data_IF_701803668256
#
_entry.id   IF_701803668256
#
_cell.length_a   1.000
_cell.length_b   1.000
_cell.length_c   1.000
_cell.angle_alpha   90.00
_cell.angle_beta   90.00
_cell.angle_gamma   90.00
#
_symmetry.space_group_name_H-M   'P 1'
#
loop_
_entity.id
_entity.type
_entity.pdbx_description
1 polymer ?
#
# COMPACT_ATOMS: atom_id res chain seq x y z
N UNK A 1 -52.65 33.05 -15.31
CA UNK A 1 -51.10 32.99 -15.33
C UNK A 1 -50.16 33.19 -14.05
N UNK A 2 -50.16 31.91 -13.73
CA UNK A 2 -48.67 32.21 -12.33
C UNK A 2 -48.19 30.96 -13.12
N UNK A 3 -46.76 31.38 -12.98
CA UNK A 3 -45.67 30.35 -12.85
C UNK A 3 -45.38 29.81 -11.78
N UNK A 4 -44.86 28.69 -11.73
CA UNK A 4 -44.71 28.05 -10.49
C UNK A 4 -43.05 28.12 -10.29
N UNK A 5 -42.49 29.08 -9.47
CA UNK A 5 -41.14 29.34 -9.06
C UNK A 5 -40.50 27.74 -8.80
N UNK A 6 -39.13 27.44 -9.68
CA UNK A 6 -38.29 26.32 -9.36
C UNK A 6 -37.80 27.04 -8.41
N UNK A 7 -37.70 26.26 -7.02
CA UNK A 7 -36.77 25.94 -6.20
C UNK A 7 -35.40 24.82 -6.77
N UNK A 8 -34.74 25.71 -6.47
CA UNK A 8 -33.24 24.95 -7.07
C UNK A 8 -32.55 23.75 -5.94
N UNK A 9 -33.08 22.68 -6.04
CA UNK A 9 -32.42 21.19 -5.64
C UNK A 9 -30.68 21.49 -4.53
N UNK A 10 -30.70 22.13 -3.81
CA UNK A 10 -29.56 22.14 -2.95
C UNK A 10 -29.05 21.00 -3.22
N UNK A 11 -27.37 21.17 -3.38
CA UNK A 11 -26.45 20.56 -3.70
C UNK A 11 -26.27 19.60 -2.30
N UNK A 12 -26.50 18.60 -2.21
CA UNK A 12 -26.01 17.94 -0.63
C UNK A 12 -24.98 18.06 -1.16
N UNK A 13 -23.92 18.02 -0.40
CA UNK A 13 -22.78 17.37 -0.34
C UNK A 13 -22.34 16.00 0.22
N UNK A 14 -21.82 14.77 -0.60
CA UNK A 14 -22.10 13.73 0.17
C UNK A 14 -21.13 13.60 1.69
N UNK A 15 -21.77 12.88 2.53
CA UNK A 15 -20.97 13.30 4.04
C UNK A 15 -19.56 12.70 3.94
N UNK A 16 -19.08 11.86 3.24
CA UNK A 16 -17.81 12.20 2.73
C UNK A 16 -16.94 13.15 1.94
N UNK A 17 -17.46 14.30 1.25
CA UNK A 17 -16.41 14.80 1.15
C UNK A 17 -16.27 16.15 1.78
N UNK A 18 -17.44 16.35 2.54
CA UNK A 18 -17.40 17.30 3.61
C UNK A 18 -16.59 17.19 4.81
N UNK A 19 -16.31 15.12 5.06
CA UNK A 19 -15.18 14.92 6.17
C UNK A 19 -13.75 15.41 5.61
N UNK A 20 -13.55 14.72 4.05
CA UNK A 20 -11.90 15.19 3.48
C UNK A 20 -11.81 16.58 3.26
N UNK A 21 -12.90 17.76 3.12
CA UNK A 21 -12.55 19.07 3.52
C UNK A 21 -12.52 19.55 4.95
N UNK A 22 -12.96 18.83 5.93
CA UNK A 22 -12.89 19.48 7.62
C UNK A 22 -11.02 18.88 7.96
N UNK A 23 -11.13 17.53 7.19
CA UNK A 23 -9.63 17.09 7.82
C UNK A 23 -8.64 18.07 6.84
N UNK A 24 -8.78 18.16 5.53
CA UNK A 24 -7.59 19.20 4.58
C UNK A 24 -7.88 20.50 5.42
N UNK A 25 -8.41 20.78 5.76
CA UNK A 25 -8.37 22.48 6.24
C UNK A 25 -7.95 22.39 7.42
N UNK A 26 -8.08 20.98 8.83
CA UNK A 26 -7.23 21.25 9.87
C UNK A 26 -6.07 21.02 9.64
N UNK A 27 -5.14 20.37 8.37
CA UNK A 27 -4.23 19.90 8.04
C UNK A 27 -3.39 21.18 6.87
N UNK A 28 -4.20 22.65 6.68
CA UNK A 28 -3.80 23.53 5.41
C UNK A 28 -2.87 23.95 5.81
N UNK A 29 -2.48 23.97 7.31
CA UNK A 29 -0.76 24.14 7.80
C UNK A 29 -0.25 24.02 8.37
N UNK A 30 1.37 23.55 7.74
CA UNK A 30 2.43 22.72 8.43
C UNK A 30 2.61 23.61 10.29
N UNK A 31 2.12 24.67 10.54
CA UNK A 31 2.69 25.23 11.24
C UNK A 31 1.58 24.84 12.75
N UNK A 32 0.30 24.36 12.35
CA UNK A 32 -0.79 24.08 13.37
C UNK A 32 -0.39 22.49 13.44
N UNK A 33 0.20 21.83 13.53
CA UNK A 33 0.34 20.45 13.72
C UNK A 33 1.21 20.06 15.07
N UNK A 34 0.90 19.23 15.50
CA UNK A 34 1.57 19.02 16.48
C UNK A 34 3.32 18.51 16.59
N UNK A 35 4.44 18.62 17.22
CA UNK A 35 5.63 18.71 17.45
C UNK A 35 5.61 16.97 16.83
N UNK A 36 5.35 16.11 17.05
CA UNK A 36 5.38 14.66 16.92
C UNK A 36 5.62 14.55 15.34
N UNK A 37 5.04 15.62 14.04
CA UNK A 37 5.64 15.60 12.96
C UNK A 37 7.07 15.61 12.74
N UNK A 38 7.65 16.63 13.60
CA UNK A 38 9.37 17.23 13.72
C UNK A 38 10.55 15.73 13.35
N UNK A 39 9.96 14.38 14.73
CA UNK A 39 10.14 13.27 14.44
C UNK A 39 10.28 12.70 14.00
N UNK A 40 8.70 12.36 12.41
CA UNK A 40 8.57 12.06 11.60
C UNK A 40 8.98 12.75 10.20
N UNK A 41 9.54 14.03 10.46
CA UNK A 41 9.54 15.16 9.40
C UNK A 41 9.61 14.45 8.35
N UNK A 42 10.68 13.35 7.94
CA UNK A 42 10.82 13.02 6.26
C UNK A 42 10.30 11.36 6.26
N UNK A 43 8.94 11.22 6.91
CA UNK A 43 8.35 9.66 6.98
C UNK A 43 7.02 10.19 5.93
N UNK A 44 7.06 9.16 5.30
CA UNK A 44 6.02 8.63 4.49
C UNK A 44 4.83 8.70 4.97
N UNK A 45 4.16 7.58 6.10
CA UNK A 45 3.32 6.72 6.82
C UNK A 45 2.59 8.35 7.54
N UNK A 46 3.85 9.20 8.22
CA UNK A 46 3.43 9.53 9.64
C UNK A 46 3.58 11.47 9.55
N UNK A 47 4.34 11.78 8.76
CA UNK A 47 5.36 12.97 8.11
C UNK A 47 4.42 13.64 7.70
N UNK A 48 5.40 14.89 7.04
CA UNK A 48 4.64 16.21 5.95
C UNK A 48 4.28 15.61 5.01
N UNK A 49 5.38 14.15 4.03
CA UNK A 49 5.37 13.97 2.81
C UNK A 49 3.85 13.02 2.65
N UNK A 50 3.84 12.43 3.70
CA UNK A 50 2.05 11.17 3.85
C UNK A 50 1.04 12.75 3.45
N UNK A 51 1.65 13.94 4.72
CA UNK A 51 0.10 14.69 4.51
C UNK A 51 -0.20 15.50 3.20
N UNK A 52 1.40 15.95 2.33
CA UNK A 52 1.32 16.48 1.34
C UNK A 52 0.75 15.86 0.18
N UNK A 53 0.78 14.23 -0.10
CA UNK A 53 -0.16 13.34 -0.74
C UNK A 53 -1.52 14.08 -0.31
N UNK A 54 -2.09 14.35 0.51
CA UNK A 54 -3.60 14.69 0.38
C UNK A 54 -4.10 16.08 -0.11
N UNK A 55 -3.08 16.61 0.15
CA UNK A 55 -3.39 18.12 -0.56
C UNK A 55 -2.66 18.19 -2.18
N UNK A 56 -1.86 17.39 -2.60
CA UNK A 56 -1.67 17.04 -4.08
C UNK A 56 -2.74 16.51 -5.15
N UNK A 57 -3.09 15.61 -4.23
CA UNK A 57 -4.57 14.91 -4.86
C UNK A 57 -5.77 15.74 -5.07
N UNK A 58 -5.82 16.04 -3.93
CA UNK A 58 -7.33 17.30 -3.84
C UNK A 58 -6.99 18.23 -4.85
N UNK A 59 -5.58 18.78 -4.72
CA UNK A 59 -5.24 20.00 -5.93
C UNK A 59 -5.49 19.36 -7.29
N UNK A 60 -4.95 18.38 -7.23
CA UNK A 60 -4.99 17.90 -8.81
C UNK A 60 -6.86 17.47 -9.92
N UNK A 61 -7.35 17.23 -8.23
CA UNK A 61 -8.84 17.23 -8.56
C UNK A 61 -9.85 18.67 -8.45
N UNK A 62 -9.22 19.75 -8.27
CA UNK A 62 -9.30 21.48 -8.44
C UNK A 62 -10.03 21.15 -7.13
N UNK A 63 -10.13 20.93 -5.65
CA UNK A 63 -10.81 20.82 -5.03
C UNK A 63 -9.62 21.58 -3.49
N UNK A 64 -8.42 22.23 -3.99
CA UNK A 64 -7.81 23.32 -2.85
C UNK A 64 -6.73 23.56 -4.19
N UNK A 65 -6.40 24.73 -3.17
CA UNK A 65 -4.57 25.10 -3.87
C UNK A 65 -3.18 24.55 -3.88
N UNK A 66 -2.70 23.73 -4.90
CA UNK A 66 -1.27 23.89 -5.00
C UNK A 66 -0.18 24.09 -3.70
N UNK A 67 -0.85 25.15 -2.94
CA UNK A 67 0.02 26.63 -2.45
C UNK A 67 -0.05 24.65 -0.44
N UNK A 68 -0.66 24.79 -0.57
CA UNK A 68 -0.97 23.40 0.63
C UNK A 68 0.51 22.60 0.45
N UNK A 69 0.11 21.75 -0.51
CA UNK A 69 0.67 20.63 -1.06
C UNK A 69 2.20 21.30 -0.79
N UNK A 70 2.67 22.53 -1.35
CA UNK A 70 3.89 23.27 -1.23
C UNK A 70 4.47 23.73 0.01
N UNK A 71 3.79 24.17 1.09
CA UNK A 71 3.59 23.91 2.37
C UNK A 71 4.26 22.58 2.96
N UNK A 72 3.83 21.97 3.25
CA UNK A 72 4.08 20.75 3.68
C UNK A 72 5.32 20.22 2.75
N UNK A 73 5.29 19.98 1.94
CA UNK A 73 7.39 19.56 0.97
C UNK A 73 7.88 20.47 1.63
N UNK A 74 7.77 21.44 1.77
CA UNK A 74 8.90 22.52 2.17
C UNK A 74 9.02 22.26 3.65
N UNK A 75 8.00 22.26 4.26
CA UNK A 75 8.24 22.01 5.84
C UNK A 75 8.71 20.24 6.06
N UNK A 76 8.88 19.18 5.02
CA UNK A 76 9.46 18.08 4.88
C UNK A 76 10.90 18.07 4.80
N UNK A 77 11.14 19.11 3.46
CA UNK A 77 12.75 19.69 3.16
C UNK A 77 13.18 20.73 4.18
N UNK A 78 12.82 21.01 5.46
CA UNK A 78 13.49 22.10 6.29
C UNK A 78 14.81 21.47 6.84
N UNK A 79 15.97 21.30 6.15
CA UNK A 79 17.13 20.85 6.50
C UNK A 79 17.49 19.61 5.67
N UNK A 80 18.95 18.68 5.53
CA UNK A 80 18.81 18.15 5.00
C UNK A 80 18.07 16.90 4.95
N UNK A 81 17.55 15.84 3.91
CA UNK A 81 17.40 14.78 3.83
C UNK A 81 18.46 13.64 4.02
N UNK A 82 17.76 12.52 5.24
CA UNK A 82 18.44 11.43 4.86
C UNK A 82 18.54 10.70 3.79
N UNK A 83 19.36 10.18 3.35
CA UNK A 83 19.40 9.13 2.01
C UNK A 83 20.91 8.19 2.69
N UNK A 84 20.58 6.98 1.12
CA UNK A 84 21.54 6.09 2.00
C UNK A 84 21.22 5.32 3.09
N UNK A 85 22.23 4.34 3.14
CA UNK A 85 21.59 3.20 4.61
C UNK A 85 20.54 3.48 5.46
N UNK A 86 21.04 4.16 5.60
CA UNK A 86 19.80 5.14 6.33
C UNK A 86 18.53 5.68 6.25
N UNK A 87 18.02 5.17 4.75
CA UNK A 87 16.89 5.97 4.02
C UNK A 87 16.13 4.75 3.63
N UNK A 88 14.98 4.63 2.74
CA UNK A 88 13.97 3.91 2.40
C UNK A 88 12.16 4.45 1.60
N UNK A 89 12.36 3.53 0.99
CA UNK A 89 10.80 4.18 0.43
C UNK A 89 10.13 4.68 1.23
N UNK A 90 9.80 4.61 2.93
CA UNK A 90 8.96 5.28 3.75
C UNK A 90 9.38 5.92 4.43
N UNK A 91 10.82 6.66 4.34
CA UNK A 91 11.78 7.50 5.10
C UNK A 91 12.30 8.11 4.52
N UNK A 92 12.63 8.94 4.36
CA UNK A 92 14.29 10.00 3.83
C UNK A 92 14.02 10.19 2.14
N UNK A 93 14.99 10.19 1.84
CA UNK A 93 15.02 10.79 0.08
C UNK A 93 14.20 10.28 -0.88
N UNK A 94 13.83 8.50 -0.93
CA UNK A 94 12.73 7.95 -1.65
C UNK A 94 11.64 8.40 -0.85
N UNK A 95 10.76 8.71 -0.02
CA UNK A 95 9.64 8.77 0.82
C UNK A 95 9.47 10.38 0.05
N UNK A 96 10.59 10.94 0.42
CA UNK A 96 10.12 12.86 -0.17
C UNK A 96 9.87 12.49 -1.59
N UNK A 97 11.01 11.83 -2.19
CA UNK A 97 10.90 11.82 -4.13
C UNK A 97 9.58 11.66 -4.47
N UNK A 98 9.22 10.22 -3.76
CA UNK A 98 7.64 9.92 -4.55
C UNK A 98 6.37 10.86 -4.32
N UNK A 99 6.57 11.61 -3.03
CA UNK A 99 5.57 12.95 -2.79
C UNK A 99 5.48 13.63 -3.71
N UNK A 100 7.05 14.10 -3.73
CA UNK A 100 6.96 15.57 -5.07
C UNK A 100 7.11 15.08 -6.29
N UNK A 101 7.17 13.86 -6.54
CA UNK A 101 6.74 13.12 -8.21
C UNK A 101 5.62 13.14 -8.46
N UNK A 102 4.83 13.10 -7.40
CA UNK A 102 3.20 12.94 -7.11
C UNK A 102 2.93 14.79 -7.67
N UNK A 103 3.31 15.23 -6.96
CA UNK A 103 3.31 17.09 -7.44
C UNK A 103 3.81 17.90 -8.91
N UNK A 104 4.83 16.63 -9.22
CA UNK A 104 5.69 17.23 -10.25
C UNK A 104 5.14 16.92 -11.50
N UNK A 105 4.19 15.72 -11.62
CA UNK A 105 3.51 15.00 -12.76
C UNK A 105 2.16 16.05 -13.36
N UNK A 106 1.62 16.76 -11.87
CA UNK A 106 0.65 18.02 -12.96
C UNK A 106 1.29 19.37 -12.67
N UNK A 107 2.77 19.67 -12.35
CA UNK A 107 3.30 20.78 -12.81
C UNK A 107 4.29 21.20 -12.90
N UNK A 108 3.89 20.82 -14.68
CA UNK A 108 5.09 21.43 -15.29
C UNK A 108 6.14 21.85 -15.07
N UNK A 109 7.39 21.61 -15.27
CA UNK A 109 8.58 22.25 -14.67
C UNK A 109 9.01 22.70 -13.40
N UNK A 110 8.18 22.95 -12.74
CA UNK A 110 7.79 22.84 -11.22
C UNK A 110 8.96 20.93 -10.38
N UNK A 111 9.48 21.66 -9.34
CA UNK A 111 10.51 20.39 -8.56
C UNK A 111 11.35 20.06 -9.68
N UNK A 112 11.64 19.66 -10.44
CA UNK A 112 12.41 18.79 -11.48
C UNK A 112 14.23 18.46 -11.53
N UNK A 113 14.37 19.86 -11.08
CA UNK A 113 16.06 19.56 -10.90
C UNK A 113 15.75 18.82 -9.37
N UNK A 114 15.19 19.00 -8.60
CA UNK A 114 15.02 18.20 -7.53
C UNK A 114 14.61 16.90 -7.29
N UNK A 115 13.80 16.58 -8.25
CA UNK A 115 13.89 14.91 -8.43
C UNK A 115 14.76 14.22 -9.48
N UNK A 116 15.54 15.39 -10.35
CA UNK A 116 16.65 14.80 -10.91
C UNK A 116 17.37 14.09 -10.32
N UNK A 117 17.76 15.19 -9.17
CA UNK A 117 19.10 14.57 -8.34
C UNK A 117 18.59 13.44 -7.12
N UNK A 118 17.42 13.64 -6.81
CA UNK A 118 16.89 12.49 -5.53
C UNK A 118 16.89 11.21 -6.78
N UNK A 119 16.55 10.74 -8.04
CA UNK A 119 16.46 9.65 -8.91
C UNK A 119 17.59 8.97 -8.89
N UNK A 120 18.71 10.59 -8.84
CA UNK A 120 20.27 9.82 -8.91
C UNK A 120 20.81 9.40 -8.00
N UNK A 121 20.28 9.37 -6.60
CA UNK A 121 20.68 8.86 -5.22
C UNK A 121 20.00 7.76 -4.84
N UNK A 122 18.51 7.56 -5.68
CA UNK A 122 17.80 6.64 -5.07
C UNK A 122 18.89 5.60 -5.99
N UNK A 123 18.83 5.30 -7.41
CA UNK A 123 19.64 4.93 -8.23
C UNK A 123 20.85 4.08 -7.95
N UNK A 124 21.88 5.29 -6.70
CA UNK A 124 22.96 4.77 -6.17
C UNK A 124 22.41 3.38 -5.12
N UNK A 125 21.53 4.15 -4.42
CA UNK A 125 21.07 3.69 -2.71
C UNK A 125 20.68 1.88 -3.36
N UNK A 126 19.93 1.76 -4.76
CA UNK A 126 19.62 0.76 -4.86
C UNK A 126 20.53 -0.06 -5.94
N UNK A 127 21.17 0.13 -6.74
CA UNK A 127 22.13 -0.21 -6.42
C UNK A 127 23.19 -0.97 -5.48
N UNK A 128 23.08 -0.30 -5.00
CA UNK A 128 24.38 -1.32 -3.61
C UNK A 128 23.41 -2.23 -2.64
N UNK A 129 21.99 -1.77 -2.54
CA UNK A 129 20.80 -2.78 -2.29
C UNK A 129 20.79 -4.08 -2.74
N UNK A 130 20.85 -3.96 -3.99
CA UNK A 130 21.02 -5.38 -5.32
C UNK A 130 22.57 -6.07 -5.01
N UNK A 131 23.40 -5.30 -5.08
CA UNK A 131 24.61 -5.88 -4.96
C UNK A 131 24.82 -6.96 -3.76
N UNK A 132 24.40 -6.12 -2.30
CA UNK A 132 24.56 -7.01 -1.23
C UNK A 132 23.45 -8.18 -1.12
N UNK A 133 21.89 -8.09 -2.14
CA UNK A 133 21.27 -8.80 -2.03
C UNK A 133 21.27 -10.11 -2.92
N UNK A 134 22.25 -9.83 -3.82
CA UNK A 134 22.54 -10.90 -4.69
C UNK A 134 23.97 -12.02 -4.28
N UNK A 135 25.01 -10.77 -3.30
CA UNK A 135 26.11 -11.53 -2.86
C UNK A 135 25.20 -12.33 -1.45
N UNK A 136 24.30 -12.13 -0.77
CA UNK A 136 23.57 -12.69 0.30
C UNK A 136 22.89 -14.19 -0.52
N UNK A 137 22.26 -14.32 -1.47
CA UNK A 137 21.64 -14.80 -2.35
C UNK A 137 22.91 -16.07 -2.59
N UNK A 138 24.43 -15.76 -3.57
CA UNK A 138 24.79 -16.30 -3.76
C UNK A 138 25.76 -16.87 -2.71
N UNK A 139 25.75 -16.83 -1.29
CA UNK A 139 26.01 -17.18 -0.17
C UNK A 139 25.07 -18.22 0.62
N UNK A 140 23.98 -18.48 -0.05
CA UNK A 140 23.07 -19.54 0.35
C UNK A 140 22.50 -18.93 1.72
N UNK A 141 22.47 -17.46 2.29
CA UNK A 141 21.54 -16.69 3.20
C UNK A 141 20.48 -16.09 3.38
N UNK A 142 19.93 -16.31 4.17
CA UNK A 142 18.19 -16.01 4.19
C UNK A 142 17.94 -14.28 4.33
N UNK A 143 17.27 -13.61 3.61
CA UNK A 143 17.30 -12.46 3.69
C UNK A 143 16.47 -11.58 4.54
N UNK A 144 16.47 -10.77 4.98
CA UNK A 144 16.28 -9.83 5.68
C UNK A 144 14.83 -9.40 5.67
N UNK A 145 13.43 -8.76 6.17
CA UNK A 145 12.27 -8.39 5.57
C UNK A 145 12.27 -7.15 4.89
N UNK A 146 13.84 -5.95 5.60
CA UNK A 146 13.87 -4.37 4.92
C UNK A 146 14.61 -4.94 3.35
N UNK A 147 15.16 -5.89 2.95
CA UNK A 147 16.06 -5.66 1.82
C UNK A 147 14.96 -6.26 0.85
N UNK A 148 13.73 -7.25 1.03
CA UNK A 148 12.77 -7.46 -0.02
C UNK A 148 11.21 -6.63 0.18
N UNK A 149 11.30 -6.21 1.26
CA UNK A 149 9.60 -5.62 1.58
C UNK A 149 9.34 -4.23 0.80
N UNK A 150 7.87 -4.35 0.57
CA UNK A 150 7.46 -3.17 -0.04
C UNK A 150 7.59 -1.47 0.53
N UNK A 151 8.02 -1.68 2.25
CA UNK A 151 7.70 -0.80 3.20
C UNK A 151 9.37 0.10 3.32
N UNK A 152 10.46 -1.00 3.28
CA UNK A 152 11.92 -0.42 3.39
C UNK A 152 12.49 -1.31 1.82
N UNK A 153 12.63 -2.09 1.80
CA UNK A 153 13.06 -3.28 0.99
C UNK A 153 12.75 -2.88 -0.86
N UNK A 154 13.72 -3.50 -1.50
CA UNK A 154 13.66 -3.24 -2.66
C UNK A 154 12.51 -3.32 -3.72
N UNK A 155 11.16 -3.69 -3.21
CA UNK A 155 10.16 -4.02 -3.80
C UNK A 155 9.45 -2.38 -3.92
N UNK A 156 9.72 -1.85 -2.70
CA UNK A 156 8.90 -0.33 -2.87
C UNK A 156 9.77 0.89 -3.39
N UNK A 157 11.33 0.39 -3.61
CA UNK A 157 12.26 1.01 -3.98
C UNK A 157 11.89 0.66 -6.05
N UNK A 158 11.51 -0.33 -6.62
CA UNK A 158 10.43 -1.11 -7.68
C UNK A 158 9.39 -0.20 -7.90
N UNK A 159 8.39 -0.26 -7.15
CA UNK A 159 7.47 0.51 -7.41
C UNK A 159 7.46 2.05 -7.62
N UNK A 160 8.34 2.29 -7.16
CA UNK A 160 8.82 3.95 -7.04
C UNK A 160 9.37 4.09 -8.62
N UNK A 161 10.89 3.20 -9.01
CA UNK A 161 10.91 3.41 -10.41
C UNK A 161 10.15 2.94 -11.41
N UNK A 162 9.29 2.08 -10.68
CA UNK A 162 8.54 1.38 -12.17
C UNK A 162 7.19 2.63 -12.53
N UNK A 163 7.21 3.19 -11.48
CA UNK A 163 6.13 4.32 -11.82
C UNK A 163 6.93 5.73 -12.74
N UNK A 164 8.20 5.74 -12.09
CA UNK A 164 9.02 6.83 -13.25
C UNK A 164 9.56 6.40 -14.48
N UNK A 165 10.37 5.99 -14.63
CA UNK A 165 10.71 5.18 -15.63
C UNK A 165 10.86 4.00 -16.08
N UNK A 166 9.50 3.28 -16.21
CA UNK A 166 9.24 1.82 -16.22
C UNK A 166 10.20 0.82 -17.48
N UNK A 167 11.29 1.52 -18.59
CA UNK A 167 11.89 1.06 -19.30
C UNK A 167 13.36 0.81 -19.00
N UNK A 168 13.42 1.65 -17.60
CA UNK A 168 15.01 1.68 -17.17
C UNK A 168 15.87 0.17 -16.64
N UNK A 169 16.78 0.20 -17.15
CA UNK A 169 17.62 -1.35 -16.60
C UNK A 169 17.77 -1.01 -15.16
N UNK A 170 17.78 0.05 -14.43
CA UNK A 170 16.93 -0.12 -12.85
C UNK A 170 16.33 -1.07 -12.39
N UNK A 171 15.05 -0.92 -13.25
CA UNK A 171 14.10 -1.65 -13.17
C UNK A 171 13.67 -3.14 -13.34
N UNK A 172 14.25 -3.17 -14.31
CA UNK A 172 14.86 -4.56 -14.64
C UNK A 172 15.85 -5.30 -13.54
N UNK A 173 16.77 -4.83 -13.14
CA UNK A 173 17.63 -5.20 -12.31
C UNK A 173 16.84 -5.44 -10.97
N UNK A 174 16.29 -4.61 -10.39
CA UNK A 174 15.40 -4.84 -9.84
C UNK A 174 14.25 -6.39 -9.72
N UNK A 175 13.77 -6.30 -10.84
CA UNK A 175 12.99 -7.25 -11.59
C UNK A 175 13.72 -8.80 -11.33
N UNK A 176 15.00 -8.85 -12.04
CA UNK A 176 15.70 -9.59 -11.68
C UNK A 176 16.26 -10.34 -10.32
N UNK A 177 16.70 -9.86 -9.54
CA UNK A 177 16.48 -9.76 -7.85
C UNK A 177 15.12 -9.91 -7.50
N UNK A 178 14.04 -9.85 -7.71
CA UNK A 178 12.38 -10.48 -7.55
C UNK A 178 12.59 -12.01 -7.72
N UNK A 179 12.92 -12.05 -8.97
CA UNK A 179 12.60 -13.50 -9.51
C UNK A 179 13.47 -14.42 -8.61
N UNK A 180 14.85 -13.93 -8.35
CA UNK A 180 16.29 -14.63 -7.99
C UNK A 180 15.63 -14.84 -6.22
N UNK A 181 14.92 -13.67 -6.03
CA UNK A 181 14.54 -14.03 -4.59
C UNK A 181 13.23 -15.02 -4.63
N UNK A 182 12.99 -15.47 -5.81
CA UNK A 182 11.41 -17.00 -5.69
C UNK A 182 12.25 -18.29 -5.49
N UNK A 183 13.45 -18.56 -5.61
CA UNK A 183 14.56 -19.60 -5.51
C UNK A 183 14.53 -20.11 -4.26
N UNK A 184 14.11 -21.52 -4.41
CA UNK A 184 14.92 -21.94 -3.04
C UNK A 184 16.25 -21.83 -2.28
N UNK A 185 16.36 -21.83 -1.11
CA UNK A 185 17.50 -21.93 -0.10
C UNK A 185 17.56 -23.04 0.35
N UNK A 186 18.52 -23.58 0.46
CA UNK A 186 18.73 -24.56 1.56
C UNK A 186 19.57 -24.12 2.77
N UNK A 187 18.71 -24.49 3.94
CA UNK A 187 19.29 -24.68 5.29
C UNK A 187 19.13 -25.69 6.23
N UNK A 188 20.22 -26.23 6.89
CA UNK A 188 20.25 -27.23 7.39
C UNK A 188 19.52 -28.55 6.76
N UNK A 189 19.75 -28.51 5.29
CA UNK A 189 18.94 -30.11 4.76
C UNK A 189 17.59 -29.60 4.71
N UNK A 190 17.03 -28.48 4.51
CA UNK A 190 15.40 -28.27 4.58
C UNK A 190 15.34 -27.26 3.36
N UNK A 191 14.63 -27.22 2.37
CA UNK A 191 14.38 -26.57 0.95
C UNK A 191 13.34 -25.25 1.70
N UNK A 192 13.70 -24.33 2.04
CA UNK A 192 12.83 -22.99 1.84
C UNK A 192 12.62 -22.03 1.21
N UNK A 193 11.63 -21.42 1.20
CA UNK A 193 11.48 -20.77 0.09
C UNK A 193 12.45 -19.43 0.13
N UNK A 194 13.01 -18.88 -1.14
CA UNK A 194 13.84 -17.63 -0.90
C UNK A 194 13.40 -16.57 -0.31
N UNK A 195 12.46 -16.89 0.09
CA UNK A 195 11.94 -15.46 0.59
C UNK A 195 11.41 -15.56 2.70
N UNK A 196 12.29 -16.68 2.86
CA UNK A 196 12.45 -17.21 4.17
C UNK A 196 13.08 -16.25 5.34
N UNK A 197 12.17 -15.69 5.91
CA UNK A 197 13.36 -14.81 7.22
C UNK A 197 13.69 -15.38 8.25
N UNK A 198 14.37 -15.19 9.08
CA UNK A 198 14.84 -15.80 10.48
C UNK A 198 14.03 -14.76 12.01
N UNK A 199 13.99 -13.35 11.08
CA UNK A 199 13.76 -12.45 12.20
C UNK A 199 12.14 -12.50 12.37
N UNK A 200 11.21 -11.82 13.68
CA UNK A 200 9.58 -11.67 13.71
C UNK A 200 9.43 -10.98 12.95
N UNK A 201 8.04 -10.47 12.69
CA UNK A 201 7.38 -9.56 11.75
C UNK A 201 7.69 -8.89 11.94
N UNK A 202 8.45 -7.84 13.11
CA UNK A 202 9.00 -6.70 13.54
C UNK A 202 10.47 -6.37 12.77
N UNK A 203 10.93 -6.98 11.92
CA UNK A 203 12.34 -7.11 11.31
C UNK A 203 13.27 -7.69 12.70
N UNK A 204 12.58 -7.97 13.76
CA UNK A 204 13.84 -7.74 15.22
C UNK A 204 13.77 -9.35 15.71
N UNK A 205 14.73 -10.20 16.14
CA UNK A 205 14.93 -11.44 16.74
C UNK A 205 13.28 -11.40 17.55
N UNK A 206 12.63 -12.66 17.40
CA UNK A 206 11.35 -12.84 18.17
C UNK A 206 11.18 -14.43 18.57
N UNK A 207 11.33 -14.76 20.11
CA UNK A 207 11.10 -16.25 20.09
C UNK A 207 10.37 -16.99 19.53
N UNK A 208 8.66 -16.15 18.71
CA UNK A 208 7.79 -16.81 18.77
C UNK A 208 7.91 -17.11 18.00
N UNK A 209 8.92 -17.28 16.45
CA UNK A 209 9.08 -17.44 15.59
C UNK A 209 10.91 -18.38 15.21
N UNK A 210 10.68 -19.49 15.92
CA UNK A 210 11.77 -20.35 15.92
C UNK A 210 11.98 -20.75 14.89
N UNK A 211 13.30 -20.75 14.19
CA UNK A 211 13.81 -21.21 12.80
C UNK A 211 13.03 -20.05 11.43
N UNK A 212 12.30 -19.62 11.94
CA UNK A 212 11.98 -18.31 10.88
C UNK A 212 10.23 -18.26 10.31
N UNK A 213 10.45 -17.32 9.08
CA UNK A 213 9.01 -18.13 8.57
C UNK A 213 8.89 -17.10 7.00
N UNK A 214 8.30 -17.64 6.14
CA UNK A 214 8.04 -16.93 5.16
C UNK A 214 6.41 -15.93 4.95
N UNK A 215 7.32 -14.68 4.70
CA UNK A 215 5.74 -13.79 5.32
C UNK A 215 5.07 -13.69 3.99
N UNK A 216 3.80 -13.76 4.23
CA UNK A 216 3.08 -13.63 3.05
C UNK A 216 2.43 -12.07 2.63
N UNK A 217 2.37 -11.21 3.70
CA UNK A 217 1.69 -9.77 3.47
C UNK A 217 2.05 -9.18 2.86
N UNK A 218 1.46 -7.67 2.33
CA UNK A 218 1.73 -6.69 1.10
C UNK A 218 2.87 -6.00 1.63
N UNK A 219 3.01 -5.52 2.94
CA UNK A 219 3.70 -4.64 3.60
C UNK A 219 5.04 -4.83 3.64
N UNK A 220 5.29 -6.59 4.04
CA UNK A 220 6.38 -6.93 4.72
C UNK A 220 6.61 -8.25 3.82
N UNK A 221 5.94 -8.37 2.67
CA UNK A 221 5.75 -10.27 2.57
C UNK A 221 5.84 -10.57 1.30
N UNK A 222 5.76 -11.64 0.45
CA UNK A 222 5.88 -12.28 -0.58
C UNK A 222 4.97 -11.64 -1.53
N UNK A 223 3.51 -11.00 -1.13
CA UNK A 223 2.71 -10.47 -2.23
C UNK A 223 2.96 -9.29 -2.39
N UNK A 224 3.99 -7.83 -1.91
CA UNK A 224 4.50 -7.15 -2.63
C UNK A 224 5.41 -7.80 -3.45
N UNK A 225 5.99 -8.25 -3.34
CA UNK A 225 6.85 -8.80 -5.14
C UNK A 225 5.74 -9.18 -6.05
N UNK A 226 5.29 -10.19 -5.50
CA UNK A 226 4.15 -10.55 -6.74
C UNK A 226 3.54 -9.43 -7.05
N UNK A 227 2.86 -8.31 -6.72
CA UNK A 227 2.13 -6.96 -7.09
C UNK A 227 3.61 -6.36 -7.82
N UNK A 228 4.57 -6.23 -7.09
CA UNK A 228 5.49 -5.44 -8.62
C UNK A 228 5.77 -6.26 -9.85
N UNK A 229 5.93 -7.88 -9.81
CA UNK A 229 6.05 -8.41 -10.68
C UNK A 229 4.93 -8.44 -11.64
N UNK A 230 3.62 -8.16 -11.36
CA UNK A 230 2.55 -7.73 -11.97
C UNK A 230 2.38 -6.94 -12.87
N UNK A 231 3.02 -5.45 -11.42
CA UNK A 231 2.78 -4.47 -12.58
C UNK A 231 3.46 -4.25 -13.27
N UNK A 232 4.68 -4.73 -13.37
CA UNK A 232 5.69 -4.88 -14.40
C UNK A 232 5.31 -5.04 -15.74
N UNK A 233 4.80 -6.67 -15.29
CA UNK A 233 4.27 -7.36 -16.70
C UNK A 233 3.02 -6.51 -17.21
N UNK A 234 2.14 -5.80 -16.66
CA UNK A 234 1.37 -4.99 -17.07
C UNK A 234 1.85 -3.88 -17.82
N UNK A 235 2.97 -3.60 -17.59
CA UNK A 235 3.39 -2.51 -18.28
C UNK A 235 4.69 -2.93 -20.00
N UNK A 236 4.40 -4.16 -19.65
CA UNK A 236 5.15 -4.61 -20.69
C UNK A 236 6.65 -4.79 -20.16
N UNK A 237 6.91 -5.05 -18.93
CA UNK A 237 8.30 -4.66 -18.21
C UNK A 237 8.89 -5.85 -17.58
N UNK A 238 9.25 -6.38 -18.59
CA UNK A 238 9.53 -8.07 -17.95
C UNK A 238 11.28 -8.32 -17.91
N UNK A 239 11.46 -9.52 -16.89
CA UNK A 239 12.97 -9.89 -17.32
C UNK A 239 12.91 -11.72 -17.42
N UNK A 240 14.13 -12.28 -17.67
CA UNK A 240 14.30 -14.02 -17.43
C UNK A 240 13.66 -14.35 -16.22
N UNK A 241 12.44 -15.53 -16.27
CA UNK A 241 12.03 -15.81 -15.43
C UNK A 241 10.74 -15.02 -14.51
N UNK A 242 10.19 -14.31 -15.15
CA UNK A 242 9.25 -13.42 -15.06
C UNK A 242 8.59 -14.14 -14.36
N UNK A 243 7.80 -15.03 -15.60
CA UNK A 243 6.30 -15.45 -15.41
C UNK A 243 6.57 -16.86 -14.25
N UNK A 244 7.71 -17.26 -14.12
CA UNK A 244 7.85 -18.65 -13.39
C UNK A 244 7.53 -18.07 -11.91
N UNK A 245 8.79 -16.58 -11.49
CA UNK A 245 8.22 -16.00 -10.50
C UNK A 245 7.23 -15.93 -10.43
N UNK A 246 6.16 -15.23 -10.77
CA UNK A 246 4.51 -15.09 -10.83
C UNK A 246 4.09 -16.66 -10.25
N UNK A 247 4.47 -17.74 -10.88
CA UNK A 247 3.99 -18.86 -10.75
C UNK A 247 4.45 -19.44 -9.66
N UNK A 248 5.55 -19.41 -8.99
CA UNK A 248 6.34 -19.32 -7.72
C UNK A 248 5.31 -19.24 -6.62
N UNK A 249 4.62 -17.82 -6.75
CA UNK A 249 4.76 -16.98 -5.75
C UNK A 249 3.34 -17.63 -5.76
N UNK A 250 2.06 -17.75 -6.90
CA UNK A 250 1.11 -18.12 -6.40
C UNK A 250 0.62 -19.75 -6.29
N UNK A 251 1.42 -20.22 -6.81
CA UNK A 251 1.65 -22.07 -5.86
C UNK A 251 1.91 -21.95 -4.59
N UNK A 252 2.61 -20.75 -4.33
CA UNK A 252 2.91 -21.13 -2.81
C UNK A 252 1.53 -20.60 -1.90
N UNK A 253 0.72 -18.99 -2.24
CA UNK A 253 -0.18 -18.91 -1.98
C UNK A 253 -1.31 -20.06 -2.37
N UNK A 254 -1.69 -20.69 -2.75
CA UNK A 254 -2.96 -21.66 -3.55
C UNK A 254 -2.32 -22.51 -2.51
N UNK A 255 -1.20 -23.06 -1.97
CA UNK A 255 -1.09 -24.27 -0.97
C UNK A 255 -1.13 -23.59 0.53
N UNK A 256 -1.04 -22.30 0.94
CA UNK A 256 -1.53 -22.23 2.27
C UNK A 256 -3.02 -21.70 2.40
N UNK A 257 -3.47 -21.39 1.46
CA UNK A 257 -4.91 -21.34 1.41
C UNK A 257 -5.89 -21.68 2.37
N UNK A 258 -6.56 -21.38 3.08
CA UNK A 258 -7.65 -21.94 3.67
C UNK A 258 -9.04 -21.73 2.95
N UNK A 259 -9.83 -23.06 3.14
CA UNK A 259 -11.26 -22.35 2.88
C UNK A 259 -12.38 -22.65 4.17
N UNK A 260 -12.62 -21.43 4.39
CA UNK A 260 -13.69 -21.53 5.78
C UNK A 260 -15.11 -21.15 5.08
N UNK A 261 -15.78 -21.32 5.69
CA UNK A 261 -17.33 -21.21 5.90
C UNK A 261 -17.35 -19.99 5.42
N UNK A 262 -16.71 -18.76 5.35
CA UNK A 262 -16.71 -17.56 5.41
C UNK A 262 -15.91 -16.91 3.92
N UNK A 263 -15.82 -17.68 3.24
CA UNK A 263 -14.54 -17.87 1.79
C UNK A 263 -13.07 -18.46 2.04
N UNK A 264 -12.65 -17.99 1.12
CA UNK A 264 -11.11 -18.60 1.31
C UNK A 264 -10.26 -17.16 2.08
N UNK A 265 -9.46 -17.78 2.94
CA UNK A 265 -8.12 -16.96 3.73
C UNK A 265 -7.27 -17.40 3.54
N UNK A 266 -5.84 -16.76 4.44
CA UNK A 266 -4.27 -16.69 3.77
C UNK A 266 -3.46 -16.36 5.22
N UNK A 267 -3.00 -17.37 5.85
CA UNK A 267 -1.91 -17.13 7.11
C UNK A 267 -1.26 -15.72 6.49
N UNK A 268 -0.70 -15.00 7.32
CA UNK A 268 -0.06 -13.72 7.59
C UNK A 268 1.77 -14.51 7.20
N UNK A 269 1.73 -15.43 7.19
CA UNK A 269 3.29 -16.39 7.19
C UNK A 269 3.28 -17.80 7.80
N UNK A 270 4.22 -18.39 7.01
CA UNK A 270 4.06 -19.52 7.50
C UNK A 270 5.55 -20.07 8.11
N UNK A 271 5.57 -20.77 9.26
CA UNK A 271 6.38 -20.97 10.57
C UNK A 271 6.81 -21.85 10.05
N UNK A 272 8.29 -22.17 10.14
CA UNK A 272 8.92 -23.46 10.16
C UNK A 272 8.36 -24.84 10.69
N UNK A 273 7.65 -25.01 11.59
CA UNK A 273 6.86 -25.75 12.17
C UNK A 273 5.53 -26.10 11.20
N UNK A 274 4.94 -25.45 10.46
CA UNK A 274 3.65 -25.36 9.51
C UNK A 274 4.46 -25.84 8.17
N UNK A 275 5.46 -25.67 7.51
CA UNK A 275 6.00 -25.47 7.04
C UNK A 275 6.62 -27.34 6.40
N UNK A 276 7.01 -27.35 7.67
CA UNK A 276 7.45 -29.38 7.67
C UNK A 276 6.11 -30.39 8.18
N UNK A 277 4.99 -29.64 8.91
CA UNK A 277 3.83 -30.50 9.17
C UNK A 277 2.71 -30.47 7.80
N UNK A 278 3.34 -29.40 7.27
CA UNK A 278 2.21 -28.89 5.82
C UNK A 278 0.92 -28.72 6.12
N UNK A 279 0.81 -28.17 7.26
CA UNK A 279 -0.79 -28.28 8.27
C UNK A 279 -0.36 -26.43 8.83
N UNK A 280 -1.49 -25.23 8.62
CA UNK A 280 -1.27 -24.28 9.67
C UNK A 280 -1.62 -24.69 11.17
N UNK A 281 -1.21 -24.10 11.87
CA UNK A 281 -1.48 -23.89 13.41
C UNK A 281 -2.54 -23.54 13.16
N UNK A 282 -4.05 -24.19 14.32
CA UNK A 282 -5.56 -23.61 14.18
C UNK A 282 -5.87 -22.23 13.86
N UNK A 283 -6.10 -21.53 13.49
CA UNK A 283 -6.00 -20.16 13.51
C UNK A 283 -6.99 -19.14 13.80
N UNK A 284 -6.39 -18.53 15.03
CA UNK A 284 -7.53 -17.53 15.60
C UNK A 284 -7.42 -16.43 14.35
N UNK A 285 -9.24 -16.18 14.30
CA UNK A 285 -9.56 -14.95 13.25
C UNK A 285 -8.16 -14.05 13.33
N UNK A 286 -7.88 -13.83 12.01
CA UNK A 286 -7.01 -12.67 11.83
C UNK A 286 -7.31 -11.64 11.24
N UNK A 287 -7.23 -9.90 11.59
CA UNK A 287 -8.00 -9.48 10.48
C UNK A 287 -7.41 -9.18 9.00
N UNK A 288 -8.56 -8.85 8.00
CA UNK A 288 -8.32 -8.64 6.98
C UNK A 288 -7.60 -6.76 6.99
N UNK A 289 -6.53 -6.95 6.23
CA UNK A 289 -5.93 -5.48 6.31
C UNK A 289 -5.36 -5.59 4.93
N UNK A 290 -4.58 -4.28 4.44
CA UNK A 290 -4.04 -4.06 3.63
C UNK A 290 -2.34 -4.72 3.24
N UNK A 291 -2.18 -4.43 4.66
CA UNK A 291 -0.65 -5.12 5.23
C UNK A 291 -0.66 -6.54 5.37
N UNK A 292 -1.64 -6.92 5.80
CA UNK A 292 -1.92 -8.30 6.25
C UNK A 292 -2.61 -9.36 5.93
N UNK A 293 -3.08 -10.26 5.64
CA UNK A 293 -4.30 -10.96 5.23
C UNK A 293 -5.79 -10.78 4.01
N UNK A 294 -6.42 -10.97 4.02
CA UNK A 294 -7.20 -11.44 3.02
C UNK A 294 -7.54 -10.06 1.59
N UNK A 295 -7.51 -8.66 2.27
CA UNK A 295 -7.67 -7.81 1.73
C UNK A 295 -6.69 -7.44 0.79
N UNK A 296 -5.42 -7.72 1.41
CA UNK A 296 -3.87 -7.17 0.30
C UNK A 296 -3.90 -8.49 -0.47
N UNK A 297 -3.61 -9.89 -0.16
CA UNK A 297 -3.89 -10.85 -0.61
C UNK A 297 -4.90 -11.05 -1.82
N UNK A 298 -5.64 -10.92 -1.78
CA UNK A 298 -6.88 -10.63 -3.25
C UNK A 298 -6.83 -9.92 -4.45
N UNK A 299 -6.13 -8.71 -3.67
CA UNK A 299 -5.57 -7.91 -4.81
C UNK A 299 -4.12 -8.08 -5.47
N UNK A 300 -3.05 -8.99 -4.69
CA UNK A 300 -2.02 -9.30 -4.92
C UNK A 300 -2.78 -10.20 -5.90
N UNK A 301 -3.17 -11.42 -5.68
CA UNK A 301 -3.74 -12.18 -6.74
C UNK A 301 -4.39 -11.83 -7.93
N UNK A 302 -5.32 -10.57 -7.97
CA UNK A 302 -6.10 -10.58 -8.96
C UNK A 302 -4.90 -9.79 -9.68
N UNK A 303 -4.18 -8.30 -9.22
CA UNK A 303 -2.91 -8.10 -10.24
C UNK A 303 -2.17 -8.84 -11.05
N UNK A 304 -1.95 -10.31 -10.24
CA UNK A 304 -1.04 -11.00 -10.56
C UNK A 304 -1.83 -12.19 -11.99
N UNK A 305 -3.10 -12.30 -12.24
CA UNK A 305 -4.23 -13.10 -12.79
C UNK A 305 -4.70 -11.86 -13.77
N UNK A 306 -4.80 -10.72 -13.69
CA UNK A 306 -4.75 -9.98 -14.66
C UNK A 306 -4.13 -9.65 -16.17
N UNK A 307 -2.33 -9.52 -15.35
CA UNK A 307 -1.27 -9.64 -16.14
C UNK A 307 -0.74 -11.41 -16.72
N UNK A 308 -1.50 -12.24 -16.60
CA UNK A 308 -1.35 -13.59 -16.58
C UNK A 308 -2.30 -13.74 -17.95
N UNK A 309 -3.63 -12.96 -17.83
CA UNK A 309 -4.83 -13.52 -18.34
C UNK A 309 -5.29 -14.95 -17.60
N UNK A 310 -5.53 -14.66 -16.51
CA UNK A 310 -6.29 -16.15 -15.40
C UNK A 310 -7.62 -15.83 -15.18
N UNK A 311 -8.70 -15.26 -15.93
CA UNK A 311 -10.01 -14.76 -15.64
C UNK A 311 -10.55 -15.57 -13.96
N UNK A 312 -10.28 -16.85 -13.82
CA UNK A 312 -10.64 -17.64 -12.93
C UNK A 312 -9.88 -17.28 -11.88
N UNK A 313 -8.74 -17.11 -11.69
CA UNK A 313 -7.77 -16.57 -10.33
C UNK A 313 -8.12 -15.16 -9.80
N UNK A 314 -8.75 -14.53 -11.35
CA UNK A 314 -9.29 -13.08 -10.89
C UNK A 314 -10.77 -13.35 -10.16
N UNK A 315 -11.61 -13.97 -10.59
CA UNK A 315 -12.50 -14.05 -10.21
C UNK A 315 -12.88 -14.67 -8.49
N UNK A 316 -11.73 -15.25 -8.46
CA UNK A 316 -11.44 -16.28 -7.03
C UNK A 316 -11.14 -14.84 -6.27
N UNK A 317 -9.80 -14.19 -6.68
CA UNK A 317 -9.58 -13.17 -5.75
C UNK A 317 -10.59 -12.04 -5.45
N UNK A 318 -11.56 -11.77 -6.08
CA UNK A 318 -12.14 -10.46 -6.22
C UNK A 318 -13.57 -11.19 -5.50
N UNK A 319 -13.72 -12.96 -5.62
CA UNK A 319 -14.97 -13.00 -4.78
C UNK A 319 -14.66 -12.94 -3.39
N UNK A 320 -13.28 -13.31 -2.83
CA UNK A 320 -12.60 -13.56 -1.51
C UNK A 320 -12.34 -12.25 -0.73
N UNK A 321 -12.06 -10.85 -1.11
CA UNK A 321 -11.73 -9.61 -1.17
C UNK A 321 -13.25 -9.74 -1.05
N UNK A 322 -14.50 -9.70 -1.62
CA UNK A 322 -16.25 -9.39 -1.09
C UNK A 322 -16.61 -10.21 0.16
N UNK A 323 -15.79 -11.19 0.01
CA UNK A 323 -16.44 -12.09 1.52
C UNK A 323 -15.49 -11.48 2.75
N UNK A 324 -14.61 -11.76 2.59
CA UNK A 324 -13.84 -10.79 3.88
C UNK A 324 -14.25 -9.01 3.76
N UNK A 325 -15.03 -8.37 2.82
CA UNK A 325 -15.42 -7.27 3.59
C UNK A 325 -17.06 -6.71 3.44
N UNK A 326 -17.33 -8.13 3.93
CA UNK A 326 -18.67 -8.38 4.48
C UNK A 326 -18.72 -9.42 5.35
N UNK A 327 -18.16 -10.05 5.66
CA UNK A 327 -17.73 -10.55 7.16
C UNK A 327 -18.01 -9.77 8.27
N UNK A 328 -19.00 -10.13 9.33
CA UNK A 328 -18.97 -9.28 10.56
C UNK A 328 -17.98 -9.46 11.38
N UNK A 329 -17.40 -11.03 11.14
CA UNK A 329 -16.21 -10.91 12.37
C UNK A 329 -15.27 -10.12 12.03
N UNK A 330 -15.03 -10.67 10.93
CA UNK A 330 -13.91 -9.91 10.22
C UNK A 330 -13.76 -8.35 10.10
N UNK A 331 -14.87 -7.73 9.75
CA UNK A 331 -15.18 -6.23 10.08
C UNK A 331 -15.25 -5.87 11.56
N UNK A 332 -15.70 -6.80 12.86
CA UNK A 332 -15.34 -6.68 14.14
C UNK A 332 -13.94 -6.81 14.84
N UNK A 333 -12.90 -7.14 14.27
CA UNK A 333 -11.46 -7.21 14.19
C UNK A 333 -10.95 -6.16 13.73
N UNK A 334 -11.48 -5.10 13.16
CA UNK A 334 -11.24 -3.70 12.54
C UNK A 334 -11.83 -2.66 13.60
N UNK A 335 -10.86 -1.97 14.03
CA UNK A 335 -10.69 -1.00 15.18
C UNK A 335 -10.36 0.29 14.70
N UNK A 336 -9.75 -0.21 14.08
CA UNK A 336 -8.88 1.51 13.07
C UNK A 336 -9.57 1.91 11.97
N UNK A 337 -9.24 3.14 11.97
CA UNK A 337 -9.77 4.14 10.32
C UNK A 337 -8.48 4.35 9.22
N UNK A 338 -7.26 3.63 9.65
CA UNK A 338 -6.29 4.14 8.83
C UNK A 338 -6.26 3.15 7.06
N UNK A 339 -5.36 3.59 7.01
CA UNK A 339 -4.99 2.80 5.44
C UNK A 339 -4.10 1.59 5.50
N UNK A 340 -3.33 1.33 6.33
CA UNK A 340 -2.03 0.23 6.44
C UNK A 340 -3.04 -0.84 6.80
N UNK A 341 -3.95 -0.59 8.10
CA UNK A 341 -4.73 -2.00 8.67
C UNK A 341 -6.19 -1.38 8.90
N UNK A 342 -6.80 -0.09 8.65
CA UNK A 342 -8.36 0.08 8.76
C UNK A 342 -8.93 0.40 7.88
N UNK A 343 -10.06 0.72 8.08
CA UNK A 343 -11.42 0.96 6.71
C UNK A 343 -11.11 1.59 6.16
N UNK A 344 -9.97 2.45 5.62
CA UNK A 344 -9.78 3.49 4.88
C UNK A 344 -9.15 2.38 4.10
N UNK A 345 -8.22 2.18 4.31
CA UNK A 345 -7.25 0.37 3.57
C UNK A 345 -7.78 -0.68 2.68
N UNK A 346 -9.17 -1.21 4.07
CA UNK A 346 -10.28 -1.98 3.16
C UNK A 346 -10.75 -1.31 2.15
N UNK A 347 -11.29 0.28 2.32
CA UNK A 347 -11.99 0.86 1.49
C UNK A 347 -11.22 1.00 -0.32
N UNK A 348 -10.10 1.58 0.33
CA UNK A 348 -9.23 2.26 -0.75
C UNK A 348 -8.57 0.50 -1.92
N UNK A 349 -8.62 -0.77 -1.32
CA UNK A 349 -8.39 -1.52 -2.00
C UNK A 349 -9.67 -2.32 -3.07
N UNK A 350 -10.39 -2.24 -2.10
CA UNK A 350 -12.13 -2.43 -2.48
C UNK A 350 -12.05 -1.53 -3.93
N UNK A 351 -11.98 -0.23 -4.34
CA UNK A 351 -11.96 0.69 -4.66
C UNK A 351 -10.82 0.12 -6.39
N UNK A 352 -9.77 0.34 -5.84
CA UNK A 352 -8.83 -0.66 -6.97
C UNK A 352 -8.95 -1.45 -7.56
N UNK A 353 -9.63 -2.77 -6.84
CA UNK A 353 -10.17 -4.39 -7.29
C UNK A 353 -11.10 -3.70 -7.98
N UNK A 354 -12.50 -3.17 -7.66
CA UNK A 354 -13.26 -2.82 -8.42
C UNK A 354 -13.48 -1.85 -9.63
N UNK A 355 -12.38 -1.52 -9.47
CA UNK A 355 -12.10 -0.52 -11.07
C UNK A 355 -11.36 -1.71 -12.08
N UNK A 356 -10.64 -2.35 -11.36
CA UNK A 356 -9.99 -3.68 -12.64
C UNK A 356 -11.20 -4.95 -12.49
N UNK A 357 -12.13 -4.98 -11.95
CA UNK A 357 -12.96 -6.13 -11.36
C UNK A 357 -13.78 -6.61 -12.74
N UNK A 358 -13.63 -8.13 -12.70
CA UNK A 358 -14.50 -9.17 -14.11
C UNK A 358 -16.07 -8.27 -13.65
N UNK A 359 -16.91 -8.41 -14.69
CA UNK A 359 -18.26 -8.05 -14.84
C UNK A 359 -19.40 -8.53 -13.48
N UNK A 360 -18.59 -9.89 -13.39
CA UNK A 360 -19.45 -10.65 -12.58
C UNK A 360 -19.34 -10.94 -11.20
N UNK A 361 -18.13 -9.68 -10.50
CA UNK A 361 -17.68 -9.54 -9.38
C UNK A 361 -18.50 -8.26 -9.06
N UNK A 362 -17.75 -7.57 -10.06
CA UNK A 362 -17.88 -5.85 -9.63
C UNK A 362 -18.84 -5.49 -8.48
N UNK A 363 -20.10 -5.42 -8.50
CA UNK A 363 -21.28 -5.21 -8.33
C UNK A 363 -21.12 -5.68 -6.58
N UNK A 364 -20.61 -7.21 -6.48
CA UNK A 364 -20.49 -7.30 -4.94
C UNK A 364 -19.27 -6.66 -4.30
N UNK A 365 -18.32 -5.98 -5.11
CA UNK A 365 -17.24 -5.35 -4.68
C UNK A 365 -17.55 -3.74 -4.37
N UNK A 366 -18.52 -2.98 -5.08
CA UNK A 366 -19.22 -1.99 -5.32
C UNK A 366 -20.13 -1.74 -4.01
N UNK A 367 -20.59 -2.86 -3.64
CA UNK A 367 -21.46 -3.25 -2.53
C UNK A 367 -21.22 -3.05 -1.26
N UNK A 368 -19.62 -3.46 -0.81
CA UNK A 368 -18.84 -3.84 -0.22
C UNK A 368 -18.16 -2.45 0.61
N UNK A 369 -17.98 -1.84 -0.53
CA UNK A 369 -17.29 -0.16 -0.54
C UNK A 369 -18.56 0.40 0.58
N UNK A 370 -19.76 0.68 0.04
CA UNK A 370 -20.65 1.46 0.73
C UNK A 370 -20.75 0.98 2.25
N UNK A 371 -20.95 -0.14 2.40
CA UNK A 371 -20.64 -0.38 4.18
C UNK A 371 -19.42 -0.04 4.81
N UNK A 372 -18.09 -0.06 4.09
CA UNK A 372 -16.88 0.04 4.76
C UNK A 372 -17.19 1.62 4.86
N UNK A 373 -17.64 2.41 4.04
CA UNK A 373 -17.48 3.96 4.13
C UNK A 373 -18.39 4.45 5.21
N UNK A 374 -19.65 3.79 5.84
CA UNK A 374 -20.44 3.77 6.64
C UNK A 374 -19.84 3.77 8.12
N UNK A 375 -18.54 2.81 7.84
CA UNK A 375 -17.90 3.05 9.72
C UNK A 375 -16.61 4.04 9.46
N UNK A 376 -16.42 4.97 9.03
CA UNK A 376 -15.54 5.50 8.76
C UNK A 376 -16.34 7.00 8.99
N UNK A 377 -17.69 7.22 7.51
CA UNK A 377 -18.56 8.12 7.79
C UNK A 377 -19.00 8.70 9.57
N UNK A 378 -19.45 9.05 10.46
CA UNK A 378 -20.30 9.09 11.37
C UNK A 378 -21.36 9.27 10.69
N UNK A 379 -22.47 8.79 11.36
CA UNK A 379 -23.73 9.32 11.19
C UNK A 379 -24.37 10.32 11.72
N UNK A 380 -23.81 10.50 12.75
CA UNK A 380 -24.18 12.35 13.17
C UNK A 380 -23.79 13.49 12.45
N UNK A 381 -24.26 13.92 12.17
CA UNK A 381 -23.77 15.31 10.64
C UNK A 381 -22.87 16.28 11.68
N UNK A 382 -22.36 15.67 12.72
CA UNK A 382 -21.27 16.82 12.77
C UNK A 382 -19.33 16.83 12.44
N UNK A 383 -19.59 16.75 10.79
CA UNK A 383 -18.55 16.73 10.05
C UNK A 383 -16.91 17.18 10.98
N UNK A 384 -17.25 18.11 11.09
CA UNK A 384 -16.30 18.96 12.26
C UNK A 384 -15.61 18.11 13.15
N UNK A 385 -16.59 18.10 14.29
CA UNK A 385 -16.13 16.93 15.39
C UNK A 385 -15.13 16.12 14.88
N UNK A 386 -15.97 15.23 13.65
CA UNK A 386 -15.23 14.13 12.79
C UNK A 386 -13.87 14.03 12.59
N UNK A 387 -13.51 15.24 11.82
CA UNK A 387 -12.22 15.50 11.38
C UNK A 387 -11.48 16.04 12.57
N UNK A 388 -11.62 16.76 13.66
CA UNK A 388 -11.07 16.78 14.72
C UNK A 388 -10.72 15.64 15.24
N UNK A 389 -11.51 14.53 15.11
CA UNK A 389 -11.16 13.53 15.60
C UNK A 389 -10.23 12.63 15.29
N UNK A 390 -10.41 12.49 13.98
CA UNK A 390 -9.27 11.67 13.31
C UNK A 390 -7.91 12.44 13.56
N UNK A 391 -7.90 13.98 12.61
CA UNK A 391 -6.52 14.70 13.13
C UNK A 391 -5.80 14.88 14.31
N UNK A 392 -6.66 15.07 15.57
CA UNK A 392 -5.89 14.96 17.19
C UNK A 392 -6.25 13.92 17.90
N UNK A 393 -7.05 12.80 17.30
CA UNK A 393 -7.13 11.80 18.26
C UNK A 393 -5.88 11.19 18.79
N UNK A 394 -6.25 10.53 20.00
CA UNK A 394 -4.84 9.61 20.63
C UNK A 394 -4.40 8.55 20.56
N UNK A 395 -4.53 8.34 18.99
CA UNK A 395 -3.95 7.20 18.15
C UNK A 395 -3.14 7.44 17.01
N UNK A 396 -3.95 7.32 16.09
CA UNK A 396 -3.59 7.62 14.60
C UNK A 396 -2.85 8.61 14.14
N UNK A 397 -2.79 9.78 14.53
CA UNK A 397 -2.03 11.20 14.03
C UNK A 397 -2.59 12.01 12.61
N UNK A 398 -2.16 12.58 12.35
CA UNK A 398 -2.46 13.27 10.94
C UNK A 398 -2.25 12.56 9.83
N UNK A 399 -0.79 12.02 9.90
CA UNK A 399 -0.26 10.96 8.69
C UNK A 399 -1.06 10.08 7.33
N UNK A 400 -0.16 9.40 6.46
CA UNK A 400 -0.74 8.94 5.93
C UNK A 400 -1.24 7.45 5.90
N UNK A 401 -0.40 6.29 6.70
CA UNK A 401 -0.37 5.26 6.57
C UNK A 401 -2.00 4.72 7.91
N UNK A 402 -1.42 5.17 9.28
CA UNK A 402 -2.18 5.20 10.31
C UNK A 402 -3.10 6.44 10.65
N UNK A 403 -3.18 7.30 10.09
CA UNK A 403 -3.71 8.62 10.29
C UNK A 403 -4.66 9.79 9.15
N UNK A 404 -4.93 10.64 9.72
CA UNK A 404 -6.22 11.21 8.95
C UNK A 404 -6.13 12.00 7.39
N UNK A 405 -4.95 12.15 7.02
CA UNK A 405 -4.38 12.45 5.38
C UNK A 405 -5.14 10.94 4.50
N UNK A 406 -4.65 10.11 5.15
CA UNK A 406 -4.70 8.26 4.67
C UNK A 406 -6.08 8.25 4.40
N UNK A 407 -7.06 8.48 5.24
CA UNK A 407 -8.51 8.20 5.53
C UNK A 407 -8.76 9.06 4.79
N UNK A 408 -8.87 10.62 4.73
CA UNK A 408 -9.17 11.55 3.93
C UNK A 408 -8.84 10.91 2.27
N UNK A 409 -7.26 10.43 1.86
CA UNK A 409 -7.25 9.72 0.46
C UNK A 409 -8.02 9.00 0.06
N UNK A 410 -8.25 8.00 1.15
CA UNK A 410 -9.36 6.75 0.84
C UNK A 410 -10.80 7.23 0.35
N UNK A 411 -11.42 8.48 1.33
CA UNK A 411 -12.91 8.72 1.30
C UNK A 411 -12.74 9.31 -0.71
N UNK A 412 -11.72 10.60 -0.64
CA UNK A 412 -11.94 10.92 -1.97
C UNK A 412 -11.66 9.87 -3.07
N UNK A 413 -10.83 9.02 -3.15
CA UNK A 413 -11.06 7.79 -3.86
C UNK A 413 -12.03 7.09 -4.40
N UNK A 414 -13.30 6.83 -3.19
CA UNK A 414 -14.62 6.06 -3.06
C UNK A 414 -15.42 7.35 -3.83
N UNK A 415 -15.54 8.60 -3.33
CA UNK A 415 -16.21 9.30 -4.15
C UNK A 415 -16.20 9.39 -5.86
N UNK A 416 -14.84 9.87 -6.07
CA UNK A 416 -14.79 10.21 -7.57
C UNK A 416 -14.81 8.81 -8.34
N UNK A 417 -14.68 7.68 -8.39
CA UNK A 417 -15.40 6.26 -8.51
C UNK A 417 -14.51 6.00 -9.52
N UNK A 418 -13.16 6.99 -9.54
CA UNK A 418 -12.00 6.98 -10.57
C UNK A 418 -10.61 6.39 -10.40
N UNK A 419 -9.78 6.26 -10.75
CA UNK A 419 -8.00 6.07 -10.07
C UNK A 419 -7.98 7.89 -9.32
N UNK A 420 -7.52 7.40 -8.36
CA UNK A 420 -6.98 8.77 -8.13
C UNK A 420 -5.57 9.33 -9.15
N UNK A 421 -5.70 11.13 -9.13
CA UNK A 421 -5.27 11.39 -10.01
C UNK A 421 -3.60 11.36 -10.03
N UNK A 422 -3.02 11.31 -8.66
CA UNK A 422 -1.53 11.80 -8.32
C UNK A 422 -0.70 10.88 -8.21
N UNK A 423 -1.66 9.81 -8.64
CA UNK A 423 -0.95 7.98 -8.27
C UNK A 423 -0.27 7.93 -6.94
N UNK A 424 -0.72 8.93 -5.94
CA UNK A 424 -0.65 8.62 -4.13
C UNK A 424 -0.03 7.10 -3.63
N UNK A 425 -0.82 6.74 -4.27
CA UNK A 425 -0.78 5.29 -3.92
C UNK A 425 -0.43 4.05 -4.77
N UNK A 426 0.39 4.50 -5.36
CA UNK A 426 1.64 4.01 -5.94
C UNK A 426 2.47 3.16 -4.94
N UNK A 427 2.76 4.10 -3.69
CA UNK A 427 3.66 3.34 -2.69
C UNK A 427 3.10 2.65 -1.86
N UNK A 428 1.59 1.55 -2.00
CA UNK A 428 0.84 1.36 -1.28
C UNK A 428 0.86 -0.76 -2.75
N UNK A 429 1.46 0.07 -3.58
CA UNK A 429 1.18 -1.67 -4.47
C UNK A 429 -0.10 -2.34 -4.64
N UNK A 430 -0.54 -1.10 -4.74
CA UNK A 430 -2.55 -1.30 -5.10
C UNK A 430 -3.24 -1.11 -6.49
N UNK A 431 -2.77 -0.43 -7.19
CA UNK A 431 -2.64 0.21 -8.44
C UNK A 431 -2.57 -0.81 -9.37
#
# INVERSE_FOLDING_TARGET
MDCPHHQEAGVTVLPTLGLVDGVAARLADPGTVPSVLQTHRQHLAYGPPGIALLHIERAANGLGPWQHAHNWLAAASHGSLTSGPDSHPFYGVPAFAHALACAADHLPGSYQRALDSMDRQIGIDVRRRLDAAHRRIDAGCLPQLAEFDAIRGLTGYGAYLLRRNPDSPMVRAVLDYCVRLTEPIREFGEDLPGWWTATGPSGRPDEQFPGGHANTGMAHGIAGVLVLLALAARKSTVTNGHLRALHTILTWLDRWQEETSRGATWPYWITRSELRTGRCATSKLRRSSWCYGTAGLARAQQLAALATGDTERQITAENALAAALTDPDQLGATTDHGLCHGFAGLTHTAVRTAADAHPSTVGRLRAAISGLLAAICPVDNDLERAATALVSGTGAGPGLLDGAAGTALALLAADTAAPPQSAWDSCLLIA
#
